data_IF_785994227273
#
_entry.id   IF_785994227273
#
_cell.length_a   1.000
_cell.length_b   1.000
_cell.length_c   1.000
_cell.angle_alpha   90.00
_cell.angle_beta   90.00
_cell.angle_gamma   90.00
#
_symmetry.space_group_name_H-M   'P 1'
#
loop_
_entity.id
_entity.type
_entity.pdbx_description
1 polymer ?
#
# COMPACT_ATOMS: atom_id res chain seq x y z
N UNK A 1 -36.21 1.38 50.52
CA UNK A 1 -37.67 1.95 50.14
C UNK A 1 -38.44 3.20 50.88
N UNK A 2 -38.36 4.27 49.87
CA UNK A 2 -39.37 5.30 49.92
C UNK A 2 -39.04 5.95 47.89
N UNK A 3 -40.14 5.66 47.47
CA UNK A 3 -40.71 6.22 46.44
C UNK A 3 -41.11 7.60 46.51
N UNK A 4 -40.65 8.37 45.42
CA UNK A 4 -41.25 9.93 45.30
C UNK A 4 -41.28 9.61 43.80
N UNK A 5 -42.41 10.06 42.93
CA UNK A 5 -43.01 10.57 42.06
C UNK A 5 -42.38 11.43 41.32
N UNK A 6 -42.33 12.03 40.39
CA UNK A 6 -41.96 13.23 39.30
C UNK A 6 -43.54 12.93 38.27
N UNK A 7 -44.01 14.28 38.29
CA UNK A 7 -45.27 14.11 37.06
C UNK A 7 -44.63 14.88 35.76
N UNK A 8 -44.93 14.37 35.09
CA UNK A 8 -44.79 14.92 33.74
C UNK A 8 -45.87 16.15 33.22
N UNK A 9 -45.26 17.66 32.79
CA UNK A 9 -46.02 18.70 32.71
C UNK A 9 -45.83 18.71 31.11
N UNK A 10 -47.13 18.09 30.43
CA UNK A 10 -47.05 18.74 28.57
C UNK A 10 -47.14 20.24 28.95
N UNK A 11 -46.79 20.81 28.08
CA UNK A 11 -46.69 22.05 27.10
C UNK A 11 -46.91 22.17 25.78
N UNK A 12 -48.24 21.99 25.96
CA UNK A 12 -48.63 22.49 24.15
C UNK A 12 -48.72 23.85 23.60
N UNK A 13 -47.37 24.04 22.88
CA UNK A 13 -48.24 25.58 21.80
C UNK A 13 -48.08 25.52 20.74
N UNK A 14 -49.40 25.01 19.88
CA UNK A 14 -49.72 25.42 18.72
C UNK A 14 -49.55 26.54 18.24
N UNK A 15 -48.79 27.00 17.35
CA UNK A 15 -49.28 28.40 16.57
C UNK A 15 -49.04 27.52 14.88
N UNK A 16 -50.32 28.21 14.44
CA UNK A 16 -50.57 27.97 12.83
C UNK A 16 -50.16 28.92 11.94
N UNK A 17 -49.43 28.16 10.70
CA UNK A 17 -48.82 28.98 9.61
C UNK A 17 -48.93 28.20 8.32
N UNK A 18 -50.03 28.90 7.57
CA UNK A 18 -50.42 28.17 6.49
C UNK A 18 -49.85 28.49 5.33
N UNK A 19 -49.84 27.72 4.66
CA UNK A 19 -50.32 27.83 2.56
C UNK A 19 -48.83 27.66 1.60
N UNK A 20 -48.38 26.99 0.62
CA UNK A 20 -47.40 26.92 0.14
C UNK A 20 -47.44 25.27 -0.85
N UNK A 21 -48.36 24.30 -0.87
CA UNK A 21 -48.71 23.01 -1.21
C UNK A 21 -48.00 23.41 -3.00
N UNK A 22 -47.52 23.36 -3.64
CA UNK A 22 -46.94 23.32 -4.64
C UNK A 22 -46.79 21.92 -5.15
N UNK A 23 -48.46 21.75 -5.92
CA UNK A 23 -48.69 20.38 -6.00
C UNK A 23 -48.13 20.22 -7.43
N UNK A 24 -46.84 19.67 -8.27
CA UNK A 24 -46.49 19.44 -9.46
C UNK A 24 -47.45 18.00 -9.78
N UNK A 25 -48.45 18.28 -10.59
CA UNK A 25 -49.05 17.19 -11.65
C UNK A 25 -47.77 16.78 -12.33
N UNK A 26 -47.74 15.05 -12.07
CA UNK A 26 -46.67 14.20 -12.66
C UNK A 26 -48.07 13.69 -13.46
N UNK A 27 -48.23 14.60 -14.93
CA UNK A 27 -48.33 13.43 -16.31
C UNK A 27 -48.12 12.22 -16.04
N UNK A 28 -48.15 11.45 -15.72
CA UNK A 28 -47.84 9.89 -16.61
C UNK A 28 -48.20 9.60 -17.82
N UNK A 29 -47.26 9.81 -19.08
CA UNK A 29 -47.71 9.62 -20.42
C UNK A 29 -47.20 7.82 -20.62
N UNK A 30 -48.00 7.07 -21.12
CA UNK A 30 -47.45 5.70 -21.26
C UNK A 30 -47.03 5.76 -22.83
N UNK A 31 -46.03 5.31 -22.84
CA UNK A 31 -45.68 4.45 -24.64
C UNK A 31 -44.67 5.73 -25.05
N UNK A 32 -43.01 4.92 -25.47
CA UNK A 32 -43.06 4.73 -26.65
C UNK A 32 -41.36 3.84 -26.18
N UNK A 33 -41.49 2.62 -26.97
CA UNK A 33 -40.36 1.47 -27.06
C UNK A 33 -39.73 2.16 -27.86
N UNK A 34 -38.17 1.82 -28.34
CA UNK A 34 -36.89 1.94 -28.89
C UNK A 34 -36.02 2.94 -27.99
N UNK A 35 -34.66 2.49 -27.86
CA UNK A 35 -33.65 1.77 -28.05
C UNK A 35 -32.82 1.27 -26.69
N UNK A 36 -32.32 -0.17 -26.72
CA UNK A 36 -31.44 -0.18 -25.62
C UNK A 36 -29.98 0.50 -25.38
N UNK A 37 -29.31 1.09 -24.40
CA UNK A 37 -28.45 1.20 -24.45
C UNK A 37 -27.16 0.47 -24.71
N UNK A 38 -26.31 1.29 -25.67
CA UNK A 38 -25.15 0.53 -26.40
C UNK A 38 -24.10 -0.05 -25.15
N UNK A 39 -23.80 -1.15 -24.84
CA UNK A 39 -22.87 -1.74 -24.12
C UNK A 39 -21.15 -1.01 -24.83
N UNK A 40 -20.79 0.12 -24.08
CA UNK A 40 -19.74 0.77 -24.03
C UNK A 40 -18.76 -0.50 -23.33
N UNK A 41 -17.52 -1.03 -24.39
CA UNK A 41 -16.91 -1.80 -23.19
C UNK A 41 -15.69 -0.83 -22.77
N UNK A 42 -15.85 -1.19 -21.51
CA UNK A 42 -14.87 -0.70 -20.57
C UNK A 42 -13.38 -1.62 -21.26
N UNK A 43 -12.00 -0.77 -21.80
CA UNK A 43 -10.83 -1.44 -21.75
C UNK A 43 -10.88 -1.96 -20.36
N UNK A 44 -10.30 -3.63 -20.07
CA UNK A 44 -9.76 -4.08 -19.61
C UNK A 44 -8.49 -3.82 -19.31
N UNK A 45 -7.33 -2.88 -18.66
CA UNK A 45 -5.99 -2.99 -18.58
C UNK A 45 -5.23 -2.56 -17.42
N UNK A 46 -5.42 -3.61 -16.62
CA UNK A 46 -3.76 -3.81 -15.96
C UNK A 46 -3.30 -5.18 -15.57
N UNK A 47 -4.00 -6.25 -15.88
CA UNK A 47 -3.03 -7.15 -15.80
C UNK A 47 -2.34 -7.69 -17.07
N UNK A 48 -2.12 -7.13 -18.44
CA UNK A 48 -1.68 -7.72 -19.23
C UNK A 48 -0.49 -7.08 -19.11
N UNK A 49 0.42 -5.97 -18.54
CA UNK A 49 1.36 -5.43 -18.01
C UNK A 49 2.48 -5.95 -17.28
N UNK A 50 1.36 -6.89 -16.12
CA UNK A 50 1.97 -7.33 -15.05
C UNK A 50 2.93 -9.04 -15.80
N UNK A 51 1.73 -9.15 -16.51
CA UNK A 51 2.21 -10.66 -17.06
C UNK A 51 3.53 -10.67 -18.49
N UNK A 52 3.88 -9.51 -18.64
CA UNK A 52 4.82 -9.60 -19.91
C UNK A 52 6.03 -9.37 -19.14
N UNK A 53 6.47 -9.50 -17.90
CA UNK A 53 7.54 -8.73 -17.09
C UNK A 53 7.43 -9.72 -16.49
N UNK A 54 6.46 -10.85 -15.78
CA UNK A 54 7.26 -12.18 -15.56
C UNK A 54 7.81 -13.15 -16.51
N UNK A 55 7.39 -13.16 -17.99
CA UNK A 55 7.75 -13.72 -18.84
C UNK A 55 9.64 -13.02 -19.50
N UNK A 56 9.96 -12.52 -19.03
CA UNK A 56 11.90 -11.91 -18.41
C UNK A 56 12.45 -12.74 -17.98
N UNK A 57 11.74 -13.07 -16.54
CA UNK A 57 12.41 -13.92 -15.81
C UNK A 57 11.63 -15.16 -15.31
N UNK A 58 12.34 -16.06 -15.27
CA UNK A 58 12.08 -17.58 -15.34
C UNK A 58 12.17 -17.92 -14.16
N UNK A 59 12.61 -17.29 -13.52
CA UNK A 59 13.32 -17.44 -11.83
C UNK A 59 12.62 -17.23 -10.67
N UNK A 60 11.27 -16.43 -10.67
CA UNK A 60 10.09 -16.36 -9.76
C UNK A 60 9.89 -17.24 -9.23
N UNK A 61 9.99 -19.00 -9.58
CA UNK A 61 9.54 -20.42 -9.13
C UNK A 61 10.78 -21.51 -8.76
N UNK A 62 11.97 -20.89 -9.22
CA UNK A 62 13.03 -22.21 -9.52
C UNK A 62 14.23 -22.42 -8.35
N UNK A 63 13.74 -21.74 -6.76
CA UNK A 63 14.83 -21.66 -5.97
C UNK A 63 14.31 -22.07 -4.71
N UNK A 64 13.91 -23.61 -5.04
CA UNK A 64 13.91 -24.74 -3.94
C UNK A 64 14.60 -25.79 -4.85
N UNK A 65 15.89 -26.01 -4.45
CA UNK A 65 16.67 -27.27 -5.09
C UNK A 65 18.00 -26.85 -5.14
N UNK A 66 18.90 -26.19 -4.05
CA UNK A 66 20.42 -26.52 -3.87
C UNK A 66 21.05 -25.64 -2.68
N UNK A 67 21.34 -27.16 -1.93
CA UNK A 67 22.06 -27.07 -0.81
C UNK A 67 23.88 -26.69 -1.19
N UNK A 68 24.45 -25.62 -0.32
CA UNK A 68 25.71 -26.54 -0.12
C UNK A 68 26.27 -26.06 1.39
N UNK A 69 27.12 -27.46 1.62
CA UNK A 69 27.28 -27.24 3.10
C UNK A 69 27.82 -26.62 4.02
N UNK A 70 27.75 -26.34 4.83
CA UNK A 70 28.07 -25.62 6.04
C UNK A 70 29.61 -25.47 6.43
N UNK A 71 30.03 -24.63 6.80
CA UNK A 71 31.83 -24.14 7.46
C UNK A 71 31.22 -23.25 8.77
N UNK A 72 31.45 -23.39 9.54
CA UNK A 72 31.49 -22.44 11.04
C UNK A 72 32.72 -21.91 11.28
N UNK A 73 32.25 -20.58 11.53
CA UNK A 73 33.40 -19.86 12.62
C UNK A 73 33.35 -18.79 13.46
N UNK A 74 33.29 -18.47 14.72
CA UNK A 74 33.25 -17.33 15.53
C UNK A 74 34.25 -16.34 15.07
N UNK A 75 32.96 -14.53 16.06
CA UNK A 75 33.93 -13.52 16.07
C UNK A 75 32.79 -12.38 16.45
N UNK A 76 32.80 -12.50 17.77
CA UNK A 76 32.66 -11.32 18.72
C UNK A 76 32.51 -9.58 18.39
N UNK A 77 32.40 -8.19 18.95
CA UNK A 77 31.33 -7.60 18.96
C UNK A 77 31.06 -6.03 18.44
N UNK A 78 30.29 -5.36 18.44
CA UNK A 78 29.75 -3.66 18.87
C UNK A 78 30.88 -2.75 18.17
N UNK A 79 29.74 -1.79 17.95
CA UNK A 79 29.06 -0.67 18.98
C UNK A 79 28.05 -0.11 18.12
N UNK A 80 26.58 -0.41 19.07
CA UNK A 80 25.48 0.52 18.42
C UNK A 80 25.72 2.41 18.09
N UNK A 81 25.11 2.62 16.97
CA UNK A 81 24.90 3.49 16.61
C UNK A 81 23.30 4.02 16.44
N UNK A 82 22.91 5.29 16.88
CA UNK A 82 21.18 5.11 16.55
C UNK A 82 21.15 6.57 14.96
N UNK A 83 20.71 6.16 14.01
CA UNK A 83 20.69 6.79 12.81
C UNK A 83 19.11 6.78 12.33
N UNK A 84 18.55 7.74 12.33
CA UNK A 84 17.31 7.76 11.76
C UNK A 84 17.11 7.64 10.05
N UNK A 85 17.65 6.36 9.76
CA UNK A 85 17.79 5.84 8.44
C UNK A 85 16.44 5.98 7.86
N UNK A 86 15.73 6.68 6.87
CA UNK A 86 14.27 6.61 6.29
C UNK A 86 14.91 5.35 4.99
N UNK A 87 14.72 3.84 5.35
CA UNK A 87 15.03 3.17 4.80
C UNK A 87 13.63 2.29 3.81
N UNK A 88 13.55 3.09 2.74
CA UNK A 88 12.58 2.92 1.76
C UNK A 88 13.59 2.02 0.06
N UNK A 89 14.24 1.88 0.45
CA UNK A 89 15.32 1.18 -0.40
C UNK A 89 15.57 -0.54 0.31
N UNK A 90 15.17 -0.82 1.59
CA UNK A 90 15.75 -2.05 2.12
C UNK A 90 17.34 -1.77 2.24
N UNK A 91 18.10 -0.36 3.00
CA UNK A 91 19.68 -0.43 2.91
C UNK A 91 20.10 -1.31 4.32
N UNK A 92 19.20 -1.48 5.05
CA UNK A 92 19.52 -2.17 6.45
C UNK A 92 18.99 -3.40 6.29
N UNK A 93 17.74 -3.86 5.80
CA UNK A 93 17.05 -4.96 5.72
C UNK A 93 17.91 -6.15 4.87
N UNK A 94 18.92 -5.62 3.98
CA UNK A 94 19.94 -6.50 2.69
C UNK A 94 21.11 -6.46 3.14
N UNK A 95 21.33 -5.91 4.18
CA UNK A 95 23.15 -6.02 4.65
C UNK A 95 22.89 -7.69 5.12
N UNK A 96 21.98 -8.44 5.06
CA UNK A 96 22.20 -9.64 5.85
C UNK A 96 22.06 -11.34 4.08
N UNK A 97 21.69 -10.41 3.69
CA UNK A 97 22.04 -11.26 1.95
C UNK A 97 23.39 -11.04 1.03
N UNK A 98 24.40 -11.59 1.84
CA UNK A 98 25.58 -11.66 0.77
C UNK A 98 24.78 -13.31 0.47
N UNK A 99 24.26 -13.59 -0.73
CA UNK A 99 24.76 -14.82 -1.91
C UNK A 99 23.96 -14.47 -3.24
N UNK A 100 24.04 -14.01 -3.70
CA UNK A 100 23.92 -14.50 -5.64
C UNK A 100 22.61 -14.46 -6.18
N UNK A 101 22.64 -13.36 -7.10
CA UNK A 101 22.64 -13.39 -8.49
C UNK A 101 22.08 -11.27 -8.75
N UNK A 102 22.28 -10.88 -9.69
CA UNK A 102 23.20 -11.42 -10.93
C UNK A 102 24.09 -9.96 -11.13
N UNK A 103 23.94 -8.80 -10.58
CA UNK A 103 24.37 -7.32 -11.42
C UNK A 103 25.28 -6.79 -10.02
N UNK A 104 26.83 -7.23 -9.64
CA UNK A 104 27.50 -6.47 -8.36
C UNK A 104 27.86 -5.10 -8.42
N UNK A 105 27.23 -4.53 -9.83
CA UNK A 105 27.14 -3.15 -9.75
C UNK A 105 26.22 -2.37 -9.50
N UNK A 106 25.46 -1.62 -8.86
CA UNK A 106 23.80 -1.00 -9.05
C UNK A 106 23.99 -0.34 -10.05
N UNK A 107 22.43 -0.53 -10.56
CA UNK A 107 21.97 0.39 -10.94
C UNK A 107 22.18 2.18 -11.43
N UNK A 108 22.18 2.73 -11.92
CA UNK A 108 22.72 3.99 -11.34
C UNK A 108 20.78 4.40 -11.80
N UNK A 109 20.81 5.25 -10.97
CA UNK A 109 19.52 5.80 -10.75
C UNK A 109 19.49 7.32 -11.37
N UNK A 110 18.42 7.53 -11.77
CA UNK A 110 18.09 8.66 -12.55
C UNK A 110 18.02 10.31 -11.60
N UNK A 111 18.71 11.31 -11.94
CA UNK A 111 18.76 12.33 -11.27
C UNK A 111 17.42 12.83 -10.79
N UNK A 112 16.86 12.85 -9.33
CA UNK A 112 16.20 13.79 -9.07
C UNK A 112 15.15 14.34 -10.06
N UNK A 113 14.02 14.35 -10.38
CA UNK A 113 13.07 15.32 -11.25
C UNK A 113 12.55 16.18 -10.51
N UNK A 114 13.22 17.53 -10.46
CA UNK A 114 13.10 18.35 -9.84
C UNK A 114 11.51 19.38 -9.64
N UNK A 115 11.04 19.86 -11.57
CA UNK A 115 10.26 19.80 -11.51
C UNK A 115 8.88 19.14 -11.47
N UNK A 116 9.13 18.14 -11.73
CA UNK A 116 7.74 16.76 -11.68
C UNK A 116 7.70 17.00 -9.70
N UNK A 117 8.50 17.04 -9.06
CA UNK A 117 8.41 16.62 -7.38
C UNK A 117 7.51 18.25 -7.33
N UNK A 118 7.80 19.47 -7.44
CA UNK A 118 7.46 20.52 -7.38
C UNK A 118 6.01 20.83 -7.84
N UNK A 119 5.45 20.27 -8.43
CA UNK A 119 4.05 20.22 -8.61
C UNK A 119 3.09 19.35 -7.36
N UNK A 120 3.51 18.23 -7.00
CA UNK A 120 3.39 17.84 -5.96
C UNK A 120 2.49 18.60 -5.00
N UNK A 121 1.48 18.24 -4.73
CA UNK A 121 0.66 18.40 -3.27
C UNK A 121 1.38 18.54 -2.18
N UNK A 122 2.04 18.95 -1.02
CA UNK A 122 2.80 18.23 -0.02
C UNK A 122 1.18 18.63 1.05
N UNK A 123 0.05 18.95 0.67
CA UNK A 123 -0.73 18.44 1.85
C UNK A 123 -2.13 18.55 1.21
N UNK A 124 -2.69 17.41 2.10
CA UNK A 124 -4.06 17.17 1.44
C UNK A 124 -5.06 16.94 2.66
N UNK A 125 -6.41 16.14 2.66
CA UNK A 125 -7.16 16.34 3.59
C UNK A 125 -7.88 14.36 3.41
N UNK A 126 -7.27 14.21 2.28
CA UNK A 126 -7.67 12.00 2.51
C UNK A 126 -7.33 11.43 3.13
N UNK A 127 -7.52 10.09 3.65
CA UNK A 127 -7.32 9.53 4.27
C UNK A 127 -7.21 7.91 3.62
N UNK A 128 -5.69 7.30 4.23
CA UNK A 128 -5.76 5.64 3.49
C UNK A 128 -5.45 4.89 4.78
N UNK A 129 -6.65 3.53 4.36
CA UNK A 129 -6.91 2.65 5.80
C UNK A 129 -6.74 1.40 5.06
N UNK A 130 -6.51 0.42 5.87
CA UNK A 130 -6.52 -0.75 5.34
C UNK A 130 -5.47 -2.00 6.49
N UNK A 131 -4.83 -3.06 5.79
CA UNK A 131 -4.42 -4.19 6.45
C UNK A 131 -2.99 -4.45 6.06
N UNK A 132 -1.78 -4.67 6.49
CA UNK A 132 -0.82 -5.03 5.65
C UNK A 132 -0.83 -6.68 6.17
N UNK A 133 -0.59 -7.62 5.41
CA UNK A 133 -0.48 -9.44 5.62
C UNK A 133 0.32 -9.84 4.42
N UNK A 134 0.70 -10.49 4.64
CA UNK A 134 1.38 -12.15 3.97
C UNK A 134 0.35 -13.12 3.87
N UNK A 135 -0.05 -13.64 2.31
CA UNK A 135 -0.88 -14.97 2.57
C UNK A 135 -0.55 -16.02 2.28
N UNK A 136 -0.12 -17.20 2.86
CA UNK A 136 0.47 -18.63 2.16
C UNK A 136 -0.42 -19.05 1.31
N UNK A 137 -0.54 -19.22 0.58
CA UNK A 137 -1.33 -19.56 -1.12
C UNK A 137 -1.58 -20.94 -0.82
N UNK A 138 -0.96 -22.21 0.00
CA UNK A 138 -1.10 -23.68 0.17
C UNK A 138 -1.46 -23.39 1.64
N UNK A 139 -1.52 -23.13 2.74
CA UNK A 139 -2.13 -22.81 3.81
C UNK A 139 -3.18 -22.03 3.65
N UNK A 140 -3.48 -21.21 3.05
CA UNK A 140 -4.82 -19.67 3.59
C UNK A 140 -4.37 -18.78 4.66
N UNK A 141 -3.00 -19.34 5.33
CA UNK A 141 -3.14 -18.46 6.46
C UNK A 141 -2.72 -17.13 6.41
N UNK A 142 -2.63 -16.32 6.75
CA UNK A 142 -2.76 -14.61 6.95
C UNK A 142 -1.86 -14.16 8.11
N UNK A 143 -0.12 -14.41 7.91
CA UNK A 143 0.66 -13.64 8.44
C UNK A 143 0.81 -11.79 8.65
N UNK A 144 0.16 -11.57 9.54
CA UNK A 144 -0.29 -10.50 9.59
C UNK A 144 1.39 -9.54 9.83
N UNK A 145 1.44 -8.05 9.17
CA UNK A 145 2.66 -7.29 8.98
C UNK A 145 2.32 -6.33 10.78
N UNK A 146 2.93 -7.05 11.54
CA UNK A 146 2.56 -6.13 13.01
C UNK A 146 3.56 -5.10 13.49
N UNK A 147 3.35 -3.79 13.49
CA UNK A 147 4.48 -2.82 13.89
C UNK A 147 5.19 -2.66 12.53
N UNK A 148 4.48 -2.79 11.74
CA UNK A 148 5.66 -2.89 10.53
C UNK A 148 5.33 -1.44 9.80
N UNK A 149 6.35 -0.14 9.46
CA UNK A 149 6.84 0.62 8.91
C UNK A 149 6.05 0.26 7.49
N UNK A 150 5.45 1.30 6.94
CA UNK A 150 4.76 1.74 5.67
C UNK A 150 5.24 3.35 5.12
N UNK A 151 5.04 2.76 3.70
CA UNK A 151 5.06 4.41 3.00
C UNK A 151 4.32 4.54 1.98
N UNK A 152 3.67 5.65 1.86
CA UNK A 152 2.73 6.18 1.00
C UNK A 152 4.10 7.15 -0.08
N UNK A 153 4.48 6.93 -1.24
CA UNK A 153 5.49 7.25 -1.70
C UNK A 153 5.07 7.88 -3.27
N UNK A 154 4.89 8.96 -3.74
CA UNK A 154 4.13 9.40 -4.95
C UNK A 154 4.08 8.82 -6.10
N UNK A 155 3.55 8.50 -7.09
CA UNK A 155 3.84 7.75 -8.75
C UNK A 155 4.20 9.04 -9.25
N UNK A 156 5.79 9.36 -9.30
CA UNK A 156 6.45 9.98 -10.33
C UNK A 156 7.78 9.14 -11.27
N UNK A 157 8.13 10.22 -12.33
CA UNK A 157 9.12 9.23 -13.10
C UNK A 157 9.95 8.64 -12.32
N UNK A 158 10.63 9.48 -11.04
CA UNK A 158 11.94 8.80 -10.37
C UNK A 158 11.29 7.22 -9.25
N UNK A 159 10.23 7.33 -8.81
CA UNK A 159 9.05 6.32 -8.15
C UNK A 159 9.18 5.12 -9.24
N UNK A 160 8.65 5.54 -10.67
CA UNK A 160 8.48 4.75 -11.37
C UNK A 160 10.21 3.61 -11.76
N UNK A 161 10.51 4.25 -12.05
CA UNK A 161 12.51 3.62 -12.14
C UNK A 161 12.83 2.71 -11.03
N UNK A 162 12.43 3.28 -9.95
CA UNK A 162 12.40 1.85 -8.57
C UNK A 162 11.50 0.90 -8.87
N UNK A 163 10.02 1.67 -8.92
CA UNK A 163 9.19 0.05 -9.11
C UNK A 163 9.40 -1.12 -10.15
N UNK A 164 10.29 0.09 -11.21
CA UNK A 164 10.09 -1.40 -12.80
C UNK A 164 11.49 -2.09 -12.15
N UNK A 165 12.59 -1.02 -12.03
CA UNK A 165 14.04 -1.77 -12.02
C UNK A 165 14.72 -2.62 -10.54
N UNK A 166 14.14 -1.90 -9.41
CA UNK A 166 14.63 -2.42 -8.26
C UNK A 166 13.30 -3.55 -7.55
N UNK A 167 12.19 -3.01 -7.58
CA UNK A 167 11.33 -3.67 -7.14
C UNK A 167 10.37 -4.86 -7.99
N UNK A 168 10.68 -4.79 -9.63
CA UNK A 168 9.83 -5.72 -10.32
C UNK A 168 11.42 -6.54 -10.65
N UNK A 169 12.10 -5.75 -11.13
CA UNK A 169 13.70 -6.16 -11.83
C UNK A 169 14.63 -6.99 -10.93
N UNK A 170 14.55 -6.54 -9.30
CA UNK A 170 15.66 -7.37 -8.90
C UNK A 170 16.43 -6.91 -8.61
N UNK A 171 16.90 -5.56 -9.36
CA UNK A 171 18.19 -4.69 -9.81
C UNK A 171 18.18 -3.86 -8.22
N UNK A 172 19.75 -3.83 -7.72
CA UNK A 172 19.89 -2.59 -7.10
C UNK A 172 20.49 -1.33 -7.58
N UNK A 173 19.27 -0.32 -7.49
CA UNK A 173 19.44 1.09 -7.85
C UNK A 173 20.61 2.02 -7.15
N UNK A 174 21.68 2.36 -7.44
CA UNK A 174 22.32 3.90 -6.44
C UNK A 174 21.51 4.52 -5.71
N UNK A 175 22.18 5.22 -4.54
CA UNK A 175 21.70 5.32 -3.50
C UNK A 175 20.48 6.72 -3.94
N UNK A 176 19.07 6.44 -2.51
CA UNK A 176 18.36 7.30 -2.74
C UNK A 176 18.69 8.43 -3.08
N UNK A 177 18.13 9.52 -3.88
CA UNK A 177 18.23 11.16 -3.29
C UNK A 177 17.40 11.80 -2.40
N UNK A 178 17.82 12.29 -1.03
CA UNK A 178 17.33 12.43 0.59
C UNK A 178 16.09 13.67 0.36
N UNK A 179 15.88 14.09 -0.93
CA UNK A 179 14.88 15.39 -1.24
C UNK A 179 13.64 14.37 -1.32
N UNK A 180 13.51 13.52 -1.70
CA UNK A 180 12.09 12.34 -2.03
C UNK A 180 11.33 12.28 -0.93
N UNK A 181 12.17 12.34 0.42
CA UNK A 181 11.37 12.39 1.71
C UNK A 181 10.90 13.56 2.33
N UNK A 182 10.61 14.17 1.57
CA UNK A 182 9.89 15.74 1.79
C UNK A 182 8.56 15.51 1.39
N UNK A 183 8.16 14.50 0.48
CA UNK A 183 7.04 14.30 -0.33
C UNK A 183 6.12 12.73 0.12
N UNK A 184 7.24 12.18 0.33
CA UNK A 184 6.78 10.60 1.43
C UNK A 184 5.97 10.72 2.52
N UNK A 185 5.19 10.02 2.76
CA UNK A 185 4.31 9.76 4.26
C UNK A 185 4.58 8.24 4.80
N UNK A 186 4.52 8.74 6.32
CA UNK A 186 4.80 7.35 6.91
C UNK A 186 4.31 7.42 7.79
N UNK A 187 3.64 5.89 8.28
CA UNK A 187 3.09 5.58 9.32
C UNK A 187 3.63 4.27 9.46
N UNK A 188 3.07 3.38 10.69
CA UNK A 188 3.02 2.55 11.35
C UNK A 188 1.75 1.67 11.24
N UNK A 189 2.09 -0.02 11.21
CA UNK A 189 0.40 -0.53 11.36
C UNK A 189 0.69 -0.75 12.79
N UNK A 190 -0.90 -1.31 13.10
CA UNK A 190 -0.89 -1.46 14.89
C UNK A 190 -0.76 -3.07 14.30
N UNK A 191 -0.96 -3.76 15.72
CA UNK A 191 -0.15 -5.48 16.16
C UNK A 191 -1.27 -6.11 15.41
N UNK A 192 -2.38 -5.78 15.24
CA UNK A 192 -3.34 -6.32 14.12
C UNK A 192 -3.10 -6.36 12.56
N UNK A 193 -1.93 -5.61 12.21
CA UNK A 193 -1.34 -4.86 10.33
C UNK A 193 -2.83 -4.16 10.04
N UNK A 194 -3.22 -3.69 10.74
CA UNK A 194 -4.18 -2.47 10.76
C UNK A 194 -3.55 -1.08 10.52
N UNK A 195 -3.35 -0.32 9.50
CA UNK A 195 -2.42 0.88 9.52
C UNK A 195 -3.57 2.14 8.68
N UNK A 196 -3.36 3.58 8.88
CA UNK A 196 -3.84 4.64 8.69
C UNK A 196 -3.31 6.15 8.49
N UNK A 197 -2.87 6.47 7.17
CA UNK A 197 -2.61 7.66 6.98
C UNK A 197 -3.62 8.72 6.54
N UNK A 198 -3.42 9.58 7.28
CA UNK A 198 -3.82 11.42 7.48
C UNK A 198 -3.12 12.16 6.82
N UNK A 199 -4.12 13.16 6.36
CA UNK A 199 -3.88 13.92 5.42
C UNK A 199 -3.02 13.97 4.43
N UNK A 200 -3.46 13.13 3.55
CA UNK A 200 -3.06 12.40 2.09
C UNK A 200 -3.46 13.44 1.15
N UNK A 201 -2.55 13.98 0.26
CA UNK A 201 -2.95 14.31 -0.89
C UNK A 201 -3.72 13.80 -2.47
N UNK A 202 -4.36 14.27 -2.84
CA UNK A 202 -4.88 13.56 -4.08
C UNK A 202 -3.89 12.77 -5.13
N UNK A 203 -4.61 11.91 -5.69
CA UNK A 203 -3.24 11.51 -6.64
C UNK A 203 -2.83 10.19 -6.48
N UNK A 204 -1.73 9.59 -7.49
CA UNK A 204 -1.35 7.80 -7.25
C UNK A 204 -0.17 8.10 -6.05
N UNK A 205 -0.18 6.76 -5.41
CA UNK A 205 0.63 6.33 -4.54
C UNK A 205 1.35 5.23 -4.75
N UNK A 206 2.67 4.37 -4.63
CA UNK A 206 2.86 3.06 -4.23
C UNK A 206 2.63 3.06 -2.65
N UNK A 207 2.09 2.52 -2.72
CA UNK A 207 1.97 1.71 -0.79
C UNK A 207 2.97 0.63 -0.69
N UNK A 208 3.70 0.81 0.59
CA UNK A 208 5.12 0.16 0.51
C UNK A 208 5.13 -0.74 2.17
N UNK A 209 5.56 -1.45 1.63
CA UNK A 209 5.73 -2.02 3.46
C UNK A 209 6.82 -3.39 3.29
N UNK A 210 7.13 -3.93 5.03
CA UNK A 210 7.53 -5.07 4.94
C UNK A 210 7.68 -5.62 6.07
N UNK A 211 6.88 -7.47 5.64
CA UNK A 211 6.16 -7.98 6.46
C UNK A 211 7.47 -8.74 6.77
N UNK A 212 8.27 -9.13 8.07
CA UNK A 212 8.50 -10.45 8.32
C UNK A 212 7.89 -11.66 8.49
N UNK A 213 8.55 -12.53 7.80
CA UNK A 213 8.19 -13.85 7.46
C UNK A 213 8.76 -14.73 7.23
N UNK A 214 8.62 -16.07 8.08
CA UNK A 214 9.99 -17.08 8.22
C UNK A 214 9.11 -18.06 8.08
N UNK A 215 9.56 -19.76 8.34
CA UNK A 215 8.66 -20.58 8.65
C UNK A 215 7.27 -20.95 7.65
N UNK A 216 6.65 -19.55 8.29
CA UNK A 216 4.99 -19.96 7.92
C UNK A 216 5.12 -19.13 6.68
N UNK A 217 5.64 -18.55 6.22
CA UNK A 217 5.62 -18.61 4.63
C UNK A 217 6.67 -19.43 3.91
N UNK A 218 7.21 -20.31 4.26
CA UNK A 218 7.72 -21.68 3.50
C UNK A 218 9.65 -21.09 3.35
N UNK A 219 9.38 -20.03 4.29
CA UNK A 219 11.30 -19.42 4.04
C UNK A 219 11.97 -19.91 5.56
N UNK A 220 13.34 -20.57 4.80
CA UNK A 220 14.55 -20.88 5.40
C UNK A 220 14.68 -19.94 6.37
N UNK A 221 14.88 -18.28 6.29
CA UNK A 221 15.96 -17.70 6.85
C UNK A 221 14.76 -16.66 8.10
N UNK A 222 15.34 -17.03 9.35
CA UNK A 222 14.75 -16.20 10.26
C UNK A 222 14.68 -14.51 10.25
N UNK A 223 15.45 -13.93 9.51
CA UNK A 223 15.22 -12.41 9.56
C UNK A 223 14.42 -11.88 7.91
N UNK A 224 14.05 -13.29 7.38
CA UNK A 224 13.63 -12.71 6.00
C UNK A 224 12.09 -12.01 6.15
N UNK A 225 12.41 -11.22 5.25
CA UNK A 225 11.05 -10.06 5.26
C UNK A 225 10.67 -9.91 3.64
N UNK A 226 9.59 -10.45 3.86
CA UNK A 226 8.64 -10.40 2.19
C UNK A 226 8.22 -8.43 1.97
N UNK A 227 9.09 -8.15 0.91
CA UNK A 227 8.53 -6.45 0.49
C UNK A 227 7.28 -6.77 -0.23
N UNK A 228 6.31 -5.43 0.20
CA UNK A 228 4.79 -5.74 -0.56
C UNK A 228 5.07 -4.23 -1.22
N UNK A 229 4.63 -4.25 -2.46
CA UNK A 229 4.03 -2.59 -2.73
C UNK A 229 3.08 -3.03 -3.85
N UNK A 230 2.11 -1.55 -3.57
CA UNK A 230 0.63 -2.03 -4.54
C UNK A 230 0.93 -0.21 -4.61
N UNK A 231 0.56 -0.07 -6.10
CA UNK A 231 0.53 0.80 -6.95
C UNK A 231 -1.25 1.39 -6.55
N UNK A 232 -1.75 2.62 -5.98
CA UNK A 232 -3.29 2.75 -5.16
C UNK A 232 -3.43 4.18 -5.32
N UNK A 233 -4.76 4.60 -6.11
CA UNK A 233 -5.50 6.00 -6.26
C UNK A 233 -5.82 6.53 -4.76
N UNK A 234 -5.63 7.85 -4.66
CA UNK A 234 -5.91 8.06 -3.38
C UNK A 234 -7.01 9.95 -3.60
N UNK A 235 -8.39 9.62 -3.66
CA UNK A 235 -9.52 10.38 -4.07
C UNK A 235 -9.49 11.23 -3.05
N UNK A 236 -10.95 11.97 -2.90
CA UNK A 236 -11.48 12.76 -1.77
C UNK A 236 -11.98 11.74 -0.67
N UNK A 237 -11.61 11.81 0.61
CA UNK A 237 -12.37 10.87 1.74
C UNK A 237 -11.45 9.99 1.84
N UNK A 238 -11.87 8.83 2.31
CA UNK A 238 -10.87 7.75 2.72
C UNK A 238 -10.62 6.48 1.55
N UNK A 239 -9.77 5.89 0.77
CA UNK A 239 -9.37 5.14 0.13
C UNK A 239 -9.47 3.60 1.17
N UNK A 240 -9.75 2.93 1.26
CA UNK A 240 -9.54 1.54 1.63
C UNK A 240 -8.87 0.60 0.87
N UNK A 241 -7.60 -0.05 1.34
CA UNK A 241 -6.58 -0.76 0.70
C UNK A 241 -6.29 -1.82 1.70
N UNK A 242 -6.27 -2.99 1.39
CA UNK A 242 -5.22 -4.17 1.49
C UNK A 242 -4.14 -4.15 0.82
N UNK A 243 -2.94 -4.25 1.84
CA UNK A 243 -1.74 -4.31 1.11
C UNK A 243 -0.81 -5.99 1.30
N UNK A 244 -1.49 -6.92 0.40
CA UNK A 244 -0.93 -8.14 0.38
C UNK A 244 0.20 -8.93 -0.51
N UNK A 245 0.60 -9.71 -0.34
CA UNK A 245 1.35 -10.64 -1.22
C UNK A 245 1.26 -12.15 -0.77
N UNK A 246 1.11 -12.81 -2.07
CA UNK A 246 0.83 -14.39 -1.90
C UNK A 246 2.29 -14.82 -2.17
N UNK A 247 2.18 -15.68 -1.09
CA UNK A 247 3.66 -16.20 -0.85
C UNK A 247 3.36 -18.26 -0.88
N UNK A 248 4.30 -19.07 -1.56
CA UNK A 248 4.04 -20.64 -1.41
C UNK A 248 4.45 -20.80 -0.30
#
# INVERSE_FOLDING_TARGET
MLRKNLKYTLLTLMLLGVSGCNQRVITLNPETRTSAPRVSHIPSQSTVREEILINKNPNLGERISSLPKKNTSLGSPAPVKNEHDANIDGEIDRADIESETMHNTPMERMPFPVEEYSHLKKRGYSTVVGTIYVENSNSGEKIMGKKVKLWLNPVTSYSNQWYQEDYLGGYKLTKIDKRIFNYMKLEYSKADGSFRFSGVPRGDYYLVGSVKCTQECGLSDKNKKVRLVKRISVGSGVTRVDLTKNVP
#
